data_IF_827418186771
#
_entry.id   IF_827418186771
#
_cell.length_a   1.000
_cell.length_b   1.000
_cell.length_c   1.000
_cell.angle_alpha   90.00
_cell.angle_beta   90.00
_cell.angle_gamma   90.00
#
_symmetry.space_group_name_H-M   'P 1'
#
loop_
_entity.id
_entity.type
_entity.pdbx_description
1 polymer ?
#
# COMPACT_ATOMS: atom_id res chain seq x y z
N UNK A 1 -5.36 -22.82 -4.51
CA UNK A 1 -5.97 -21.99 -3.37
C UNK A 1 -6.46 -23.02 -2.15
N UNK A 2 -6.00 -22.84 -0.97
CA UNK A 2 -6.22 -23.70 0.07
C UNK A 2 -7.83 -23.91 0.26
N UNK A 3 -8.34 -25.14 0.12
CA UNK A 3 -9.54 -24.70 0.95
C UNK A 3 -10.04 -24.46 2.46
N UNK A 4 -9.59 -23.20 3.16
CA UNK A 4 -9.14 -23.14 4.39
C UNK A 4 -10.65 -22.21 4.66
N UNK A 5 -11.35 -21.99 3.86
CA UNK A 5 -12.65 -21.08 4.11
C UNK A 5 -13.60 -21.47 2.80
N UNK A 6 -15.34 -21.76 3.43
CA UNK A 6 -15.88 -21.96 2.79
C UNK A 6 -16.38 -20.94 2.22
N UNK A 7 -16.32 -19.67 2.15
CA UNK A 7 -16.73 -18.62 1.84
C UNK A 7 -15.57 -17.38 1.55
N UNK A 8 -14.39 -18.33 1.11
CA UNK A 8 -13.65 -17.02 0.47
C UNK A 8 -13.77 -16.39 -1.07
N UNK A 9 -14.68 -17.13 -1.54
CA UNK A 9 -15.07 -15.98 -2.80
C UNK A 9 -16.06 -14.90 -2.63
N UNK A 10 -17.36 -15.23 -1.71
CA UNK A 10 -18.47 -14.19 -1.14
C UNK A 10 -17.06 -13.27 -0.35
N UNK A 11 -16.59 -13.44 1.02
CA UNK A 11 -15.68 -12.28 1.22
C UNK A 11 -14.59 -11.60 0.18
N UNK A 12 -13.83 -12.29 -0.75
CA UNK A 12 -13.34 -11.22 -1.48
C UNK A 12 -13.99 -10.38 -2.48
N UNK A 13 -15.42 -11.11 -2.85
CA UNK A 13 -16.37 -10.12 -3.86
C UNK A 13 -16.67 -9.20 -3.09
N UNK A 14 -17.27 -9.08 -1.93
CA UNK A 14 -17.68 -8.18 -1.32
C UNK A 14 -16.34 -7.09 -0.65
N UNK A 15 -15.21 -7.00 -0.61
CA UNK A 15 -14.13 -6.51 -0.27
C UNK A 15 -13.84 -5.70 -1.53
N UNK A 16 -13.70 -6.69 -2.62
CA UNK A 16 -13.68 -5.60 -4.37
C UNK A 16 -14.84 -5.18 -4.46
N UNK A 17 -16.16 -5.09 -3.98
CA UNK A 17 -17.47 -4.01 -4.06
C UNK A 17 -16.79 -2.94 -3.06
N UNK A 18 -16.02 -3.34 -1.67
CA UNK A 18 -15.49 -1.73 -1.31
C UNK A 18 -14.83 -0.57 -2.46
N UNK A 19 -14.21 -1.42 -3.33
CA UNK A 19 -13.21 -0.63 -4.09
C UNK A 19 -13.77 0.46 -5.30
N UNK A 20 -15.06 -0.37 -5.47
CA UNK A 20 -15.87 0.73 -5.72
C UNK A 20 -16.46 1.92 -5.02
N UNK A 21 -16.16 1.80 -3.77
CA UNK A 21 -16.64 3.14 -3.31
C UNK A 21 -15.34 4.36 -3.47
N UNK A 22 -15.93 5.08 -3.99
CA UNK A 22 -14.50 6.60 -4.09
C UNK A 22 -14.32 7.18 -2.38
N UNK A 23 -12.92 6.93 -2.97
CA UNK A 23 -12.13 7.00 -1.56
C UNK A 23 -12.87 8.28 -0.79
N UNK A 24 -13.07 9.39 -1.71
CA UNK A 24 -13.91 10.84 -1.18
C UNK A 24 -15.60 11.07 -0.50
N UNK A 25 -15.91 9.85 -0.55
CA UNK A 25 -16.96 9.41 -0.06
C UNK A 25 -16.73 8.69 1.44
N UNK A 26 -15.45 8.27 1.76
CA UNK A 26 -15.02 7.73 2.64
C UNK A 26 -14.54 9.03 3.78
N UNK A 27 -14.10 10.15 3.41
CA UNK A 27 -13.51 11.00 4.18
C UNK A 27 -14.06 11.15 5.34
N UNK A 28 -14.95 11.60 5.12
CA UNK A 28 -16.08 12.36 5.96
C UNK A 28 -16.30 11.25 7.46
N UNK A 29 -16.84 9.96 7.07
CA UNK A 29 -16.61 8.86 7.89
C UNK A 29 -15.76 8.62 8.76
N UNK A 30 -14.72 8.99 8.16
CA UNK A 30 -13.42 7.83 8.83
C UNK A 30 -13.01 9.29 9.18
N UNK A 31 -13.05 10.48 9.67
CA UNK A 31 -12.61 12.13 9.85
C UNK A 31 -13.42 11.88 11.27
N UNK A 32 -15.17 11.67 11.24
CA UNK A 32 -15.72 11.27 12.68
C UNK A 32 -15.22 10.29 13.36
N UNK A 33 -15.19 9.21 12.39
CA UNK A 33 -14.94 8.21 13.74
C UNK A 33 -13.29 8.59 13.96
N UNK A 34 -12.52 8.64 13.15
CA UNK A 34 -10.80 9.03 14.14
C UNK A 34 -11.08 10.36 15.06
N UNK A 35 -12.26 11.10 14.86
CA UNK A 35 -12.89 12.47 16.23
C UNK A 35 -13.26 11.81 17.18
N UNK A 36 -13.92 10.63 17.06
CA UNK A 36 -14.74 9.88 17.96
C UNK A 36 -14.08 8.56 18.76
N UNK A 37 -12.48 8.60 18.49
CA UNK A 37 -11.57 7.60 19.20
C UNK A 37 -10.44 8.47 19.28
N UNK A 38 -10.60 10.10 19.46
CA UNK A 38 -10.01 10.73 19.89
C UNK A 38 -8.34 10.75 19.35
N UNK A 39 -8.19 10.42 18.03
CA UNK A 39 -7.37 9.70 17.20
C UNK A 39 -6.70 11.11 15.95
N UNK A 40 -7.46 12.07 16.59
CA UNK A 40 -7.11 13.76 15.91
C UNK A 40 -5.87 13.77 16.41
N UNK A 41 -5.27 14.60 15.37
CA UNK A 41 -3.80 15.10 15.69
C UNK A 41 -3.04 14.02 16.17
N UNK A 42 -3.21 12.85 15.96
CA UNK A 42 -2.04 11.75 16.25
C UNK A 42 -1.48 11.09 14.75
N UNK A 43 -0.71 10.53 14.99
CA UNK A 43 0.37 9.36 13.59
C UNK A 43 -1.22 8.19 13.71
N UNK A 44 -1.55 7.66 14.74
CA UNK A 44 -2.78 6.62 14.46
C UNK A 44 -3.84 6.89 13.72
N UNK A 45 -4.45 8.04 13.72
CA UNK A 45 -5.57 9.01 13.10
C UNK A 45 -5.25 8.59 11.27
N UNK A 46 -3.84 9.02 11.17
CA UNK A 46 -3.60 8.88 9.84
C UNK A 46 -3.56 7.90 9.31
N UNK A 47 -2.77 6.66 10.27
CA UNK A 47 -2.63 5.45 9.74
C UNK A 47 -3.40 4.34 9.57
N UNK A 48 -4.59 4.08 10.35
CA UNK A 48 -5.41 3.49 10.76
C UNK A 48 -6.73 2.84 9.37
N UNK A 49 -6.82 4.42 8.81
CA UNK A 49 -7.63 4.42 7.65
C UNK A 49 -7.10 3.33 6.32
N UNK A 50 -5.81 3.63 6.53
CA UNK A 50 -5.35 3.40 5.19
C UNK A 50 -4.51 1.83 5.03
N UNK A 51 -4.35 0.94 6.94
CA UNK A 51 -4.24 -0.18 7.02
C UNK A 51 -4.96 -1.00 5.89
N UNK A 52 -6.07 -1.36 5.49
CA UNK A 52 -6.79 -1.85 4.39
C UNK A 52 -7.34 -1.33 3.55
N UNK A 53 -6.50 -2.16 2.32
CA UNK A 53 -6.71 -1.44 0.85
C UNK A 53 -7.07 -2.80 -0.04
N UNK A 54 -8.38 -2.52 -0.42
CA UNK A 54 -8.48 -3.89 -1.36
C UNK A 54 -7.97 -3.79 -2.88
N UNK A 55 -7.28 -2.89 -3.34
CA UNK A 55 -6.20 -2.88 -4.56
C UNK A 55 -4.94 -4.05 -3.93
N UNK A 56 -4.62 -3.69 -2.68
CA UNK A 56 -3.32 -4.90 -2.19
C UNK A 56 -3.91 -6.47 -2.08
N UNK A 57 -5.38 -6.44 -1.48
CA UNK A 57 -5.79 -8.15 -1.15
C UNK A 57 -6.17 -8.62 -2.84
N UNK A 58 -6.36 -7.37 -3.74
CA UNK A 58 -6.59 -7.87 -5.18
C UNK A 58 -5.11 -8.00 -5.77
N UNK A 59 -4.22 -7.52 -5.77
CA UNK A 59 -3.02 -7.45 -6.80
C UNK A 59 -2.17 -9.03 -6.16
N UNK A 60 -2.54 -8.80 -4.77
CA UNK A 60 -1.57 -10.69 -3.79
C UNK A 60 -2.62 -11.42 -4.19
N UNK A 61 -4.24 -11.30 -4.61
CA UNK A 61 -4.84 -12.52 -4.96
C UNK A 61 -4.52 -12.94 -6.47
N UNK A 62 -4.35 -11.85 -7.34
CA UNK A 62 -4.01 -12.38 -8.94
C UNK A 62 -2.37 -12.67 -9.08
N UNK A 63 -1.82 -12.07 -7.92
CA UNK A 63 -0.36 -13.20 -7.89
C UNK A 63 -0.33 -14.75 -7.82
N UNK A 64 -0.97 -14.78 -6.38
CA UNK A 64 -1.49 -16.14 -5.87
C UNK A 64 -1.77 -17.19 -7.00
N UNK A 65 -2.29 -16.52 -7.20
CA UNK A 65 -3.42 -17.06 -8.68
C UNK A 65 -2.73 -17.51 -9.79
N UNK A 66 -1.60 -17.08 -10.20
CA UNK A 66 -0.38 -17.17 -10.92
C UNK A 66 0.63 -18.51 -11.09
N UNK A 67 0.46 -18.56 -9.97
CA UNK A 67 1.49 -20.06 -9.51
C UNK A 67 0.86 -21.25 -9.82
N UNK A 68 1.89 -21.75 -10.62
CA UNK A 68 1.58 -23.47 -11.31
C UNK A 68 0.94 -24.25 -10.14
N UNK A 69 -0.50 -25.08 -10.84
CA UNK A 69 -1.34 -25.68 -9.45
C UNK A 69 -0.21 -27.15 -9.60
N UNK A 70 0.93 -27.75 -10.11
CA UNK A 70 1.70 -29.18 -9.88
C UNK A 70 2.76 -28.66 -8.69
N UNK A 71 2.59 -27.09 -8.66
CA UNK A 71 3.94 -27.03 -7.44
C UNK A 71 3.48 -27.24 -5.61
N UNK A 72 1.64 -26.50 -5.94
CA UNK A 72 1.33 -26.77 -4.63
C UNK A 72 1.05 -28.14 -4.59
N UNK A 73 0.19 -28.81 -5.62
CA UNK A 73 0.25 -30.58 -5.85
C UNK A 73 1.39 -31.67 -4.88
N UNK A 74 2.73 -31.13 -6.23
CA UNK A 74 3.60 -31.76 -5.18
C UNK A 74 3.79 -31.62 -3.50
N UNK A 75 3.78 -30.32 -3.03
CA UNK A 75 3.89 -30.04 -1.77
C UNK A 75 2.75 -31.21 -0.92
N UNK A 76 1.37 -30.78 -1.41
CA UNK A 76 0.69 -31.74 -0.97
C UNK A 76 0.99 -33.13 -0.40
N UNK A 77 1.60 -33.92 -1.78
CA UNK A 77 2.45 -35.06 -1.97
C UNK A 77 3.35 -35.18 -0.74
N UNK A 78 4.23 -34.32 -0.33
CA UNK A 78 5.22 -34.36 0.61
C UNK A 78 4.48 -34.22 2.45
N UNK A 79 3.18 -34.30 2.21
CA UNK A 79 2.47 -33.96 3.07
C UNK A 79 2.47 -32.78 3.87
N UNK A 80 2.99 -31.42 3.04
CA UNK A 80 3.31 -30.38 3.65
C UNK A 80 1.80 -29.80 4.10
N UNK A 81 1.97 -29.23 5.35
CA UNK A 81 0.66 -28.55 5.90
C UNK A 81 0.26 -27.07 5.18
N UNK A 82 -1.02 -26.86 5.31
CA UNK A 82 -1.14 -25.35 5.21
C UNK A 82 -0.23 -24.49 4.63
N UNK A 83 0.36 -24.18 6.28
CA UNK A 83 0.89 -23.17 6.80
C UNK A 83 2.89 -23.38 5.88
N UNK A 84 2.95 -24.82 6.17
CA UNK A 84 4.16 -24.92 5.33
C UNK A 84 3.89 -24.57 3.63
N UNK A 85 3.07 -24.83 3.42
CA UNK A 85 3.12 -24.64 1.78
C UNK A 85 3.04 -22.76 1.65
N UNK A 86 2.31 -22.51 2.68
CA UNK A 86 2.43 -21.18 2.04
C UNK A 86 3.75 -20.22 2.43
N UNK A 87 4.43 -20.80 3.29
CA UNK A 87 5.58 -20.15 4.11
C UNK A 87 6.71 -21.05 3.22
N UNK A 88 7.26 -21.89 2.62
CA UNK A 88 8.10 -23.00 1.80
C UNK A 88 7.58 -22.32 0.23
N UNK A 89 6.62 -22.28 -0.20
CA UNK A 89 6.04 -22.56 -1.11
C UNK A 89 6.05 -21.20 -2.29
N UNK A 90 4.51 -20.53 -1.61
CA UNK A 90 4.14 -19.84 -1.98
C UNK A 90 4.96 -18.14 -1.89
N UNK A 91 4.99 -17.52 -0.48
CA UNK A 91 5.94 -16.49 -0.37
C UNK A 91 7.27 -16.27 -0.93
N UNK A 92 8.25 -17.47 -1.25
CA UNK A 92 8.81 -17.20 -1.63
C UNK A 92 9.12 -16.95 -3.32
N UNK A 93 8.37 -17.54 -4.09
CA UNK A 93 7.70 -17.47 -5.44
C UNK A 93 7.19 -16.05 -5.73
N UNK A 94 6.13 -15.12 -4.68
CA UNK A 94 5.65 -14.20 -4.52
C UNK A 94 6.30 -13.29 -4.24
N UNK A 95 7.55 -13.11 -3.68
CA UNK A 95 8.29 -12.51 -3.17
C UNK A 95 8.43 -11.43 -3.46
N UNK A 96 8.99 -11.18 -4.96
CA UNK A 96 9.18 -10.31 -5.95
C UNK A 96 7.93 -9.26 -5.73
N UNK A 97 6.74 -10.15 -6.53
CA UNK A 97 5.69 -9.36 -6.89
C UNK A 97 5.35 -8.03 -5.03
N UNK A 98 5.37 -9.30 -4.18
CA UNK A 98 5.15 -8.15 -2.59
C UNK A 98 5.90 -7.19 -2.65
N UNK A 99 7.41 -7.45 -2.66
CA UNK A 99 7.93 -6.37 -3.44
C UNK A 99 7.63 -5.15 -3.77
N UNK A 100 7.40 -5.54 -5.20
CA UNK A 100 6.57 -4.35 -6.10
C UNK A 100 5.28 -3.90 -5.31
N UNK A 101 4.41 -4.25 -5.18
CA UNK A 101 3.46 -4.21 -4.66
C UNK A 101 3.54 -3.27 -3.54
N UNK A 102 4.54 -3.63 -2.16
CA UNK A 102 5.38 -2.74 -1.17
C UNK A 102 5.47 -1.58 -1.61
N UNK A 103 5.90 -1.19 -2.80
CA UNK A 103 7.21 -0.45 -3.17
C UNK A 103 5.50 0.56 -3.72
N UNK A 104 4.62 0.23 -4.22
CA UNK A 104 3.52 0.99 -4.67
C UNK A 104 2.70 1.76 -3.58
N UNK A 105 2.55 1.03 -2.38
CA UNK A 105 1.88 1.15 -1.61
C UNK A 105 2.55 2.43 -0.58
N UNK A 106 3.87 2.66 -0.87
CA UNK A 106 4.64 2.90 -0.19
C UNK A 106 4.74 4.43 -0.20
N UNK A 107 5.06 4.77 -1.98
CA UNK A 107 4.84 5.72 -3.12
C UNK A 107 3.72 6.39 -2.80
N UNK A 108 2.83 5.87 -3.00
CA UNK A 108 1.32 6.43 -2.92
C UNK A 108 1.08 6.82 -1.08
N UNK A 109 1.33 5.94 -0.42
CA UNK A 109 1.22 6.45 1.24
C UNK A 109 2.15 7.92 1.27
N UNK A 110 3.19 7.88 1.09
CA UNK A 110 4.40 8.79 0.91
C UNK A 110 3.86 10.10 0.54
N UNK A 111 3.27 10.00 -0.55
CA UNK A 111 2.76 11.15 -1.10
C UNK A 111 1.80 11.49 -0.59
N UNK A 112 1.08 10.84 0.05
CA UNK A 112 -0.43 11.06 0.73
C UNK A 112 -0.14 12.53 1.08
N UNK A 113 -1.04 13.66 1.16
CA UNK A 113 -0.40 14.64 1.66
C UNK A 113 -2.28 15.39 2.35
N UNK A 114 -3.89 14.52 1.90
CA UNK A 114 -4.74 15.16 1.39
C UNK A 114 -5.41 15.25 3.03
N UNK A 115 -5.24 13.51 3.35
CA UNK A 115 -6.10 12.63 4.56
C UNK A 115 -4.92 13.46 5.93
N UNK A 116 -3.86 13.42 5.88
CA UNK A 116 -3.18 13.94 7.16
C UNK A 116 -3.42 16.00 6.97
N UNK A 117 -3.48 16.31 6.26
CA UNK A 117 -3.97 17.62 6.44
C UNK A 117 -5.42 17.84 7.15
N UNK A 118 -6.08 16.79 6.79
CA UNK A 118 -7.38 17.02 7.43
C UNK A 118 -7.55 16.38 9.05
N UNK A 119 -6.45 15.30 9.67
CA UNK A 119 -6.42 14.89 10.71
C UNK A 119 -5.53 16.08 11.50
N UNK A 120 -4.32 16.20 11.24
CA UNK A 120 -3.60 17.04 11.34
C UNK A 120 -3.86 18.43 11.68
N UNK A 121 -3.54 18.55 13.15
CA UNK A 121 -3.67 20.07 13.52
C UNK A 121 -2.18 20.61 13.69
N UNK A 122 -1.28 20.05 14.52
CA UNK A 122 -0.25 21.26 14.81
C UNK A 122 0.67 20.79 13.80
N UNK A 123 1.73 21.75 13.55
CA UNK A 123 2.84 21.90 12.55
C UNK A 123 3.94 21.07 13.18
N UNK A 124 4.15 20.55 13.73
CA UNK A 124 4.98 19.86 14.90
C UNK A 124 5.14 18.08 14.29
N UNK A 125 3.28 18.24 13.90
CA UNK A 125 2.51 16.58 13.58
C UNK A 125 3.10 16.54 12.37
N UNK A 126 3.52 17.41 11.70
CA UNK A 126 2.90 17.29 9.67
C UNK A 126 3.81 16.21 9.34
N UNK A 127 3.49 15.71 8.57
CA UNK A 127 4.25 15.12 7.51
C UNK A 127 4.76 15.50 6.38
N UNK A 128 5.79 15.07 5.60
CA UNK A 128 7.01 15.86 4.82
C UNK A 128 6.11 16.61 3.63
N UNK A 129 5.06 15.61 2.98
CA UNK A 129 4.29 16.12 1.56
C UNK A 129 3.69 17.41 2.52
N UNK A 130 2.78 16.89 3.43
CA UNK A 130 2.10 18.15 3.72
C UNK A 130 2.81 19.76 4.62
N UNK A 131 3.90 19.19 5.26
CA UNK A 131 4.61 20.61 5.14
C UNK A 131 4.95 21.08 3.59
N UNK A 132 5.76 20.45 2.60
CA UNK A 132 6.06 21.45 1.64
C UNK A 132 4.24 22.13 1.33
N UNK A 133 3.39 22.32 1.31
CA UNK A 133 2.19 22.65 0.95
C UNK A 133 1.97 24.13 1.49
N UNK A 134 2.42 24.10 2.99
CA UNK A 134 2.42 25.10 3.42
C UNK A 134 3.55 26.18 2.68
N UNK A 135 4.53 26.02 2.22
CA UNK A 135 5.68 26.96 1.62
C UNK A 135 5.09 27.07 0.28
N UNK A 136 4.15 26.57 -0.31
CA UNK A 136 3.43 26.92 -1.82
C UNK A 136 2.28 27.82 -1.51
N UNK A 137 1.76 27.71 -0.43
CA UNK A 137 0.13 28.46 -0.74
C UNK A 137 0.34 29.80 -0.96
N UNK A 138 -0.60 30.44 -1.90
CA UNK A 138 -0.93 31.59 -2.69
C UNK A 138 -0.82 32.92 -1.64
N UNK A 139 -1.69 32.64 -0.31
CA UNK A 139 -1.79 33.75 0.49
C UNK A 139 -0.47 34.82 1.24
N UNK A 140 0.41 33.60 1.58
CA UNK A 140 1.54 34.44 2.57
C UNK A 140 2.99 34.81 1.90
N UNK A 141 2.60 34.80 0.07
CA UNK A 141 3.76 34.89 -0.90
C UNK A 141 4.73 33.27 -0.93
N UNK A 142 5.10 32.86 -1.86
CA UNK A 142 5.95 31.62 -1.90
C UNK A 142 6.99 31.55 -1.49
N UNK A 143 7.39 31.17 -0.48
CA UNK A 143 8.86 31.06 -0.42
C UNK A 143 9.45 30.19 -1.03
N UNK A 144 9.87 30.57 -2.14
CA UNK A 144 10.45 29.02 -3.00
C UNK A 144 11.72 28.20 -2.59
N UNK A 145 12.76 29.35 -2.31
CA UNK A 145 13.57 28.66 -1.51
C UNK A 145 13.47 27.69 -0.41
N UNK A 146 12.56 27.75 0.16
CA UNK A 146 12.01 26.66 1.64
C UNK A 146 11.58 25.42 0.75
N UNK A 147 10.73 26.21 0.06
CA UNK A 147 10.08 24.91 -1.05
C UNK A 147 10.83 24.02 -1.33
N UNK A 148 11.23 24.64 -2.53
CA UNK A 148 12.28 23.61 -3.26
C UNK A 148 13.76 22.75 -2.21
N UNK A 149 13.59 23.29 -0.70
CA UNK A 149 14.61 22.22 -0.37
C UNK A 149 13.89 21.43 0.34
N UNK A 150 12.60 21.91 0.73
CA UNK A 150 11.74 20.73 1.37
C UNK A 150 11.41 19.61 -0.05
N UNK A 151 10.75 20.15 -0.65
CA UNK A 151 10.49 19.43 -1.93
C UNK A 151 11.57 18.13 -2.36
N UNK A 152 12.64 18.37 -2.28
CA UNK A 152 13.98 17.70 -2.40
C UNK A 152 14.32 16.72 -1.31
N UNK A 153 14.10 17.23 -0.08
CA UNK A 153 14.16 16.47 0.96
C UNK A 153 13.11 15.56 1.19
N UNK A 154 11.65 15.74 0.66
CA UNK A 154 10.38 14.70 0.28
C UNK A 154 10.69 13.33 -0.53
N UNK A 155 11.32 14.12 -2.18
CA UNK A 155 11.87 12.95 -3.18
C UNK A 155 13.16 12.16 -2.59
N UNK A 156 13.65 12.34 -1.72
CA UNK A 156 15.06 11.68 -1.11
C UNK A 156 14.31 10.15 -0.52
N UNK A 157 13.61 9.68 0.05
CA UNK A 157 12.99 8.67 0.58
C UNK A 157 12.44 7.62 -0.78
N UNK A 158 11.61 8.64 -1.39
CA UNK A 158 10.94 7.10 -3.03
C UNK A 158 12.50 7.08 -3.77
N UNK A 159 12.92 7.99 -4.15
CA UNK A 159 14.46 7.62 -4.64
C UNK A 159 15.06 6.88 -3.97
N UNK A 160 15.48 6.75 -2.86
CA UNK A 160 16.73 6.02 -2.43
C UNK A 160 15.51 4.47 -2.68
N UNK A 161 14.33 4.25 -1.85
CA UNK A 161 13.83 3.35 -1.97
C UNK A 161 13.86 2.66 -3.68
N UNK A 162 13.65 3.42 -4.72
CA UNK A 162 13.42 3.21 -5.89
C UNK A 162 14.60 2.08 -6.49
N UNK A 163 15.99 2.95 -6.16
CA UNK A 163 17.33 2.73 -6.42
C UNK A 163 17.73 1.42 -6.09
N UNK A 164 17.18 0.97 -4.80
CA UNK A 164 17.34 0.03 -4.06
C UNK A 164 16.65 -1.45 -4.29
N UNK A 165 14.98 -1.12 -4.67
CA UNK A 165 14.13 -1.99 -5.01
C UNK A 165 14.00 -2.30 -6.65
N UNK A 166 14.67 -1.05 -7.54
CA UNK A 166 14.75 -1.10 -9.11
C UNK A 166 15.00 -2.80 -9.83
N UNK A 167 15.69 -3.37 -9.50
CA UNK A 167 15.93 -4.69 -9.62
C UNK A 167 14.50 -5.59 -9.61
N UNK A 168 14.55 -5.77 -8.60
CA UNK A 168 13.10 -6.32 -8.25
C UNK A 168 11.78 -6.33 -9.29
N UNK A 169 11.93 -4.56 -9.59
CA UNK A 169 10.98 -4.44 -10.20
C UNK A 169 10.90 -4.70 -11.59
N UNK A 170 12.06 -4.64 -12.21
CA UNK A 170 12.63 -5.11 -13.39
C UNK A 170 12.05 -6.45 -13.93
N UNK A 171 12.94 -7.15 -12.84
CA UNK A 171 12.61 -8.57 -12.94
C UNK A 171 10.90 -9.34 -13.11
N UNK A 172 10.00 -8.38 -11.99
CA UNK A 172 9.03 -8.84 -12.11
C UNK A 172 8.63 -8.54 -13.81
N UNK A 173 8.61 -7.30 -14.46
CA UNK A 173 8.15 -7.11 -15.56
C UNK A 173 8.54 -8.14 -16.49
N UNK A 174 9.65 -8.23 -16.98
CA UNK A 174 10.32 -9.17 -17.47
C UNK A 174 10.22 -10.49 -17.43
N UNK A 175 9.71 -11.15 -16.55
CA UNK A 175 8.88 -12.29 -15.87
C UNK A 175 7.64 -12.57 -16.84
N UNK A 176 6.74 -11.48 -17.02
CA UNK A 176 5.93 -11.28 -17.32
C UNK A 176 5.49 -11.18 -18.95
N UNK A 177 6.87 -10.68 -19.51
CA UNK A 177 6.91 -10.58 -20.94
C UNK A 177 7.63 -11.65 -21.91
N UNK A 178 7.78 -12.37 -20.95
CA UNK A 178 8.33 -13.63 -21.95
C UNK A 178 7.52 -14.85 -21.44
N UNK A 179 6.02 -14.57 -21.87
CA UNK A 179 5.02 -15.54 -22.42
C UNK A 179 5.13 -14.86 -23.49
N UNK A 180 5.28 -15.04 -24.51
CA UNK A 180 4.97 -15.25 -25.71
C UNK A 180 5.41 -16.71 -26.89
#
# INVERSE_FOLDING_TARGET
>A
ALPIFKYKETVFNSMLLTFFIPITVLIMPNYLLMSRLDLLNTPWGVMLPQFVDGMGVFLMRQTMRGIPKPLLEAAVLDNAGPLQVLHKVVLPLIKPSIIAVGILFFINSWNEYFWPLLVLQDKETYTLPLALQMFISAEGGSEWGIAMAVATLTSLPPLALYLVCQKFILNTFMQSGVKG
#
